data_IF_721911498799
#
_entry.id   IF_721911498799
#
_cell.length_a   1.000
_cell.length_b   1.000
_cell.length_c   1.000
_cell.angle_alpha   90.00
_cell.angle_beta   90.00
_cell.angle_gamma   90.00
#
_symmetry.space_group_name_H-M   'P 1'
#
loop_
_entity.id
_entity.type
_entity.pdbx_description
1 polymer ?
#
# COMPACT_ATOMS: atom_id res chain seq x y z
N UNK A 1 -21.70 -8.95 -72.21
CA UNK A 1 -21.03 -8.94 -70.78
C UNK A 1 -20.88 -9.23 -69.54
N UNK A 2 -20.29 -9.74 -68.56
CA UNK A 2 -20.70 -10.28 -67.49
C UNK A 2 -19.52 -9.59 -66.81
N UNK A 3 -19.97 -9.59 -65.40
CA UNK A 3 -19.46 -8.78 -64.35
C UNK A 3 -18.77 -9.85 -63.52
N UNK A 4 -17.60 -10.16 -63.11
CA UNK A 4 -17.30 -10.52 -61.54
C UNK A 4 -17.15 -9.72 -60.33
N UNK A 5 -17.66 -10.17 -59.53
CA UNK A 5 -17.39 -9.82 -58.34
C UNK A 5 -16.03 -10.87 -57.28
N UNK A 6 -15.19 -10.22 -56.80
CA UNK A 6 -14.46 -10.72 -55.91
C UNK A 6 -14.50 -10.19 -54.62
N UNK A 7 -14.58 -11.39 -53.48
CA UNK A 7 -14.17 -10.74 -52.40
C UNK A 7 -12.80 -11.13 -51.62
N UNK A 8 -11.52 -10.08 -51.39
CA UNK A 8 -10.55 -10.44 -50.86
C UNK A 8 -10.59 -10.00 -49.61
N UNK A 9 -10.63 -11.21 -48.76
CA UNK A 9 -10.19 -11.25 -47.54
C UNK A 9 -9.03 -11.23 -46.67
N UNK A 10 -8.03 -11.30 -47.59
CA UNK A 10 -6.81 -11.51 -46.99
C UNK A 10 -6.37 -10.78 -45.55
N UNK A 11 -6.23 -9.00 -45.89
CA UNK A 11 -6.24 -8.32 -44.37
C UNK A 11 -7.52 -8.37 -43.51
N UNK A 12 -8.93 -9.09 -43.91
CA UNK A 12 -9.15 -9.64 -42.39
C UNK A 12 -8.69 -10.98 -41.72
N UNK A 13 -8.57 -11.89 -42.70
CA UNK A 13 -7.66 -12.82 -42.20
C UNK A 13 -6.41 -12.49 -41.09
N UNK A 14 -5.48 -11.56 -41.93
CA UNK A 14 -4.30 -10.98 -40.73
C UNK A 14 -4.76 -10.72 -40.09
N UNK A 15 -5.48 -9.69 -39.99
CA UNK A 15 -5.81 -8.70 -38.72
C UNK A 15 -6.45 -9.66 -37.17
N UNK A 16 -7.19 -10.76 -37.78
CA UNK A 16 -7.37 -11.77 -37.05
C UNK A 16 -6.91 -12.57 -36.26
N UNK A 17 -5.85 -13.05 -37.15
CA UNK A 17 -4.98 -13.27 -36.56
C UNK A 17 -4.11 -12.85 -35.51
N UNK A 18 -3.69 -11.40 -35.92
CA UNK A 18 -2.63 -10.88 -35.23
C UNK A 18 -3.49 -10.64 -33.86
N UNK A 19 -5.19 -10.24 -34.10
CA UNK A 19 -5.60 -9.91 -32.55
C UNK A 19 -5.74 -11.25 -31.87
N UNK A 20 -5.87 -13.07 -32.34
CA UNK A 20 -5.80 -13.81 -31.64
C UNK A 20 -4.25 -13.58 -31.07
N UNK A 21 -3.38 -13.50 -31.91
CA UNK A 21 -2.00 -13.85 -30.57
C UNK A 21 -1.85 -12.99 -29.95
N UNK A 22 -2.27 -11.41 -30.17
CA UNK A 22 -1.98 -10.48 -28.97
C UNK A 22 -2.78 -10.80 -27.81
N UNK A 23 -4.28 -11.77 -27.89
CA UNK A 23 -5.20 -12.19 -26.78
C UNK A 23 -4.53 -13.30 -26.16
N UNK A 24 -3.21 -14.16 -26.70
CA UNK A 24 -3.23 -15.22 -26.23
C UNK A 24 -1.31 -14.72 -25.63
N UNK A 25 -1.30 -14.16 -26.32
CA UNK A 25 0.38 -12.97 -25.66
C UNK A 25 0.19 -12.06 -25.18
N UNK A 26 -0.79 -11.40 -23.80
CA UNK A 26 -0.92 -10.33 -23.13
C UNK A 26 -0.05 -9.92 -22.29
N UNK A 27 1.22 -10.75 -21.88
CA UNK A 27 2.10 -10.01 -21.19
C UNK A 27 2.79 -8.68 -21.09
N UNK A 28 2.86 -8.02 -22.38
CA UNK A 28 2.51 -6.62 -23.09
C UNK A 28 1.64 -5.88 -21.99
N UNK A 29 0.65 -6.33 -22.64
CA UNK A 29 -0.45 -5.55 -21.58
C UNK A 29 -0.61 -5.91 -20.17
N UNK A 30 -0.31 -6.72 -19.90
CA UNK A 30 -0.54 -6.90 -18.40
C UNK A 30 0.39 -6.43 -17.81
N UNK A 31 2.04 -6.05 -18.57
CA UNK A 31 2.69 -5.10 -17.61
C UNK A 31 2.33 -3.84 -17.81
N UNK A 32 2.14 -3.45 -18.86
CA UNK A 32 1.03 -1.34 -18.75
C UNK A 32 0.18 -1.50 -17.65
N UNK A 33 -0.67 -2.35 -17.45
CA UNK A 33 -1.79 -2.57 -16.60
C UNK A 33 -0.80 -2.64 -14.74
N UNK A 34 0.18 -3.28 -14.64
CA UNK A 34 0.97 -3.82 -13.19
C UNK A 34 1.43 -2.26 -13.03
N UNK A 35 1.82 -1.31 -14.43
CA UNK A 35 2.54 -0.16 -14.08
C UNK A 35 1.53 1.37 -13.26
N UNK A 36 0.37 1.15 -14.27
CA UNK A 36 -1.00 1.83 -14.03
C UNK A 36 -1.35 1.56 -12.20
N UNK A 37 -1.08 0.13 -11.71
CA UNK A 37 -1.89 -0.10 -10.63
C UNK A 37 -0.61 0.57 -9.86
N UNK A 38 0.52 0.57 -10.25
CA UNK A 38 1.38 0.76 -8.96
C UNK A 38 1.21 2.10 -8.72
N UNK A 39 1.68 3.34 -10.21
CA UNK A 39 1.36 4.34 -10.19
C UNK A 39 0.33 4.97 -9.53
N UNK A 40 -1.07 4.68 -9.50
CA UNK A 40 -2.17 4.71 -8.77
C UNK A 40 -2.17 4.53 -7.24
N UNK A 41 -1.48 3.62 -6.70
CA UNK A 41 -0.87 3.09 -5.40
C UNK A 41 0.07 4.49 -4.75
N UNK A 42 0.98 5.03 -5.87
CA UNK A 42 1.83 6.04 -5.48
C UNK A 42 0.97 7.47 -5.33
N UNK A 43 0.18 7.68 -6.31
CA UNK A 43 -0.84 8.51 -6.21
C UNK A 43 -1.42 8.55 -4.82
N UNK A 44 -2.09 7.14 -4.17
CA UNK A 44 -2.82 7.10 -3.15
C UNK A 44 -1.38 7.64 -1.67
N UNK A 45 -0.53 6.94 -1.51
CA UNK A 45 0.84 7.67 -0.67
C UNK A 45 0.37 9.07 -1.08
N UNK A 46 0.79 10.09 -2.11
CA UNK A 46 1.15 10.97 -1.95
C UNK A 46 -0.02 12.12 -1.66
N UNK A 47 -1.33 12.13 -2.05
CA UNK A 47 -2.94 12.19 -1.42
C UNK A 47 -3.26 12.10 -0.16
N UNK A 48 -2.27 11.04 0.57
CA UNK A 48 -2.73 10.88 1.71
C UNK A 48 -4.18 9.73 1.11
N UNK A 49 -4.11 9.00 0.51
CA UNK A 49 -5.71 8.32 0.17
C UNK A 49 -6.51 8.93 -0.76
N UNK A 50 -7.14 8.35 -1.61
CA UNK A 50 -8.01 8.49 -2.22
C UNK A 50 -9.21 7.62 -2.20
N UNK A 51 -10.47 7.76 -1.39
CA UNK A 51 -10.80 8.59 -0.66
C UNK A 51 -9.37 9.29 0.41
N UNK A 52 -9.45 10.55 1.18
CA UNK A 52 -8.88 10.58 2.45
C UNK A 52 -9.05 9.85 3.42
N UNK A 53 -8.00 9.60 3.90
CA UNK A 53 -7.47 8.41 4.83
C UNK A 53 -7.54 9.46 6.38
N UNK A 54 -8.00 8.50 7.33
CA UNK A 54 -7.89 9.40 8.60
C UNK A 54 -6.85 10.12 8.96
N UNK A 55 -6.84 11.67 9.00
CA UNK A 55 -5.83 11.90 9.70
C UNK A 55 -5.04 11.79 11.31
N UNK A 56 -3.82 12.24 11.58
CA UNK A 56 -3.54 12.09 12.54
C UNK A 56 -4.38 12.88 13.70
N UNK A 57 -4.83 12.62 15.21
CA UNK A 57 -5.02 13.50 16.11
C UNK A 57 -4.37 14.46 15.96
N UNK A 58 -5.01 16.08 16.90
CA UNK A 58 -4.12 17.20 16.55
C UNK A 58 -2.37 17.16 17.56
N UNK A 59 -2.83 16.57 18.72
CA UNK A 59 -1.76 16.08 19.94
C UNK A 59 -0.97 15.25 19.09
N UNK A 60 -1.29 14.10 18.41
CA UNK A 60 0.09 13.95 18.11
C UNK A 60 0.85 14.38 16.58
N UNK A 61 -0.64 15.04 15.78
CA UNK A 61 0.59 15.27 14.61
C UNK A 61 1.44 16.99 14.85
N UNK A 62 1.48 17.40 16.15
CA UNK A 62 2.22 18.55 16.84
C UNK A 62 3.12 17.74 17.45
N UNK A 63 2.87 16.44 17.73
CA UNK A 63 4.34 15.79 18.66
C UNK A 63 5.22 15.36 17.05
N UNK A 64 4.68 14.68 16.24
CA UNK A 64 5.47 14.54 15.15
C UNK A 64 6.09 14.88 14.17
N UNK A 65 5.80 16.12 14.32
CA UNK A 65 5.79 17.27 13.23
C UNK A 65 5.48 16.89 11.84
N UNK A 66 5.80 18.19 10.68
CA UNK A 66 5.40 17.85 9.58
C UNK A 66 6.00 16.46 8.87
N UNK A 67 4.73 16.07 8.03
CA UNK A 67 4.77 15.15 7.05
C UNK A 67 3.63 14.45 6.76
N UNK A 68 3.77 13.16 5.26
CA UNK A 68 2.57 12.43 5.66
C UNK A 68 2.02 11.37 5.95
N UNK A 69 1.24 10.66 6.43
CA UNK A 69 0.54 9.52 6.62
C UNK A 69 1.02 8.39 5.95
N UNK A 70 1.72 7.56 6.96
CA UNK A 70 2.36 6.10 6.10
C UNK A 70 3.83 6.47 5.39
N UNK A 71 4.30 7.52 5.46
CA UNK A 71 5.24 8.00 4.64
C UNK A 71 6.42 8.49 5.51
N UNK A 72 6.92 8.57 7.01
CA UNK A 72 7.59 8.82 7.89
C UNK A 72 8.70 8.31 7.78
N UNK A 73 9.41 7.66 7.14
CA UNK A 73 10.54 6.81 6.46
C UNK A 73 10.28 6.25 4.92
N UNK A 74 9.03 6.95 3.93
CA UNK A 74 9.12 6.43 3.22
C UNK A 74 8.57 4.28 3.08
N UNK A 75 9.44 3.74 3.92
CA UNK A 75 9.31 2.64 3.46
C UNK A 75 8.39 1.41 2.96
N UNK A 76 7.16 1.95 3.52
CA UNK A 76 6.14 1.31 2.65
C UNK A 76 5.67 1.60 1.25
N UNK A 77 5.58 3.01 1.12
CA UNK A 77 5.62 3.63 -0.29
C UNK A 77 6.51 3.06 -0.99
N UNK A 78 7.63 2.86 -0.39
CA UNK A 78 9.12 2.15 -1.26
C UNK A 78 9.38 0.78 -1.34
N UNK A 79 8.11 0.44 -0.87
CA UNK A 79 8.21 -1.02 -0.49
C UNK A 79 6.88 -2.06 -1.85
N UNK A 80 6.50 -0.70 -2.41
CA UNK A 80 5.10 -1.23 -3.29
C UNK A 80 5.96 -1.96 -4.55
N UNK A 81 5.62 -2.93 -5.17
CA UNK A 81 6.03 -3.69 -6.27
C UNK A 81 4.59 -4.37 -7.20
N UNK A 82 5.14 -4.10 -8.56
CA UNK A 82 3.96 -4.64 -9.03
C UNK A 82 4.91 -5.83 -9.62
N UNK A 83 3.90 -7.08 -10.10
CA UNK A 83 4.32 -8.30 -11.16
C UNK A 83 3.18 -8.38 -11.57
N UNK A 84 3.28 -8.50 -13.25
CA UNK A 84 2.71 -9.34 -13.93
C UNK A 84 3.11 -10.91 -14.58
N UNK A 85 2.36 -11.52 -15.60
CA UNK A 85 2.49 -12.70 -16.31
C UNK A 85 1.38 -12.35 -17.57
N UNK A 86 1.45 -13.68 -18.47
CA UNK A 86 0.15 -13.04 -19.06
C UNK A 86 -1.26 -13.02 -18.76
N UNK A 87 -1.78 -13.52 -17.72
CA UNK A 87 -3.17 -13.71 -17.12
C UNK A 87 -3.56 -12.49 -15.89
N UNK A 88 -2.28 -11.80 -15.42
CA UNK A 88 -2.33 -11.57 -14.31
C UNK A 88 -1.60 -10.30 -14.42
N UNK A 89 -2.33 -8.86 -13.66
CA UNK A 89 -1.56 -7.87 -12.91
C UNK A 89 -1.77 -7.53 -11.80
N UNK A 90 -0.71 -7.49 -10.86
CA UNK A 90 -0.36 -6.80 -9.61
C UNK A 90 -0.02 -6.25 -8.79
N UNK A 91 -0.23 -5.41 -7.54
CA UNK A 91 0.27 -4.82 -7.08
C UNK A 91 0.62 -4.87 -5.99
N UNK A 92 1.28 -5.12 -4.83
CA UNK A 92 1.36 -4.94 -3.22
C UNK A 92 2.81 -5.08 -2.83
N UNK A 93 3.08 -5.35 -1.27
CA UNK A 93 3.82 -5.32 -0.69
C UNK A 93 4.29 -6.18 -0.01
N UNK A 94 5.42 -6.62 0.46
CA UNK A 94 5.58 -7.89 1.76
C UNK A 94 6.02 -7.64 3.19
N UNK A 95 5.67 -6.02 3.53
CA UNK A 95 5.78 -5.24 4.49
C UNK A 95 4.65 -5.62 5.78
N UNK A 96 5.28 -6.14 6.60
CA UNK A 96 4.44 -6.91 7.82
C UNK A 96 3.46 -6.14 8.22
N UNK A 97 3.45 -4.64 8.49
CA UNK A 97 2.80 -4.01 9.05
C UNK A 97 2.10 -3.40 7.78
N UNK A 98 1.81 -3.34 6.73
CA UNK A 98 1.29 -3.21 5.62
C UNK A 98 -0.23 -3.81 5.69
N UNK A 99 -0.40 -5.19 6.06
CA UNK A 99 -1.64 -5.51 6.53
C UNK A 99 -2.67 -4.84 7.41
N UNK A 100 -2.21 -4.28 8.46
CA UNK A 100 -3.43 -3.45 9.67
C UNK A 100 -3.30 -2.33 9.16
N UNK A 101 -2.51 -1.47 8.06
CA UNK A 101 -2.77 -0.02 7.66
C UNK A 101 -3.68 -0.44 6.58
N UNK A 102 -3.63 -1.62 5.33
CA UNK A 102 -4.64 -1.48 4.10
C UNK A 102 -5.99 -1.84 4.96
N UNK A 103 -6.56 -2.90 6.10
CA UNK A 103 -7.50 -3.55 6.57
C UNK A 103 -8.04 -2.52 7.48
N UNK A 104 -7.53 -2.02 8.36
CA UNK A 104 -7.16 -1.64 9.91
C UNK A 104 -7.26 -2.53 10.50
N UNK A 105 -7.69 -2.75 12.20
CA UNK A 105 -7.73 -3.43 13.07
C UNK A 105 -7.57 -3.02 14.24
N UNK A 106 -7.49 -4.45 15.26
CA UNK A 106 -7.13 -4.29 16.37
C UNK A 106 -6.01 -4.89 17.28
N UNK A 107 -5.22 -4.25 17.30
CA UNK A 107 -3.67 -4.77 18.30
C UNK A 107 -3.76 -4.77 19.94
N UNK A 108 -4.19 -5.72 20.29
CA UNK A 108 -4.51 -6.63 21.63
C UNK A 108 -2.92 -6.38 22.45
N UNK A 109 -2.59 -5.27 23.37
CA UNK A 109 -1.38 -5.32 23.74
C UNK A 109 -1.50 -6.30 25.63
N UNK A 110 -1.18 -7.31 25.67
CA UNK A 110 -1.77 -8.05 27.06
C UNK A 110 -0.56 -6.97 28.07
N UNK A 111 -1.51 -7.63 29.71
CA UNK A 111 -0.70 -7.00 30.70
C UNK A 111 0.76 -7.39 30.79
N UNK A 112 1.46 -6.38 31.51
CA UNK A 112 3.05 -6.69 31.19
C UNK A 112 3.68 -5.70 32.78
N UNK A 113 4.36 -6.29 33.66
CA UNK A 113 5.43 -5.48 34.45
C UNK A 113 6.43 -5.50 34.36
N UNK A 114 6.98 -4.31 34.78
CA UNK A 114 8.56 -3.62 34.15
C UNK A 114 8.86 -3.66 35.53
N UNK A 115 10.12 -3.79 36.20
CA UNK A 115 10.78 -3.69 36.95
C UNK A 115 11.80 -2.32 36.76
N UNK A 116 11.52 -1.31 37.43
CA UNK A 116 11.82 0.19 37.04
C UNK A 116 12.74 0.18 38.18
N UNK A 117 13.98 1.57 38.06
CA UNK A 117 14.93 1.77 38.86
C UNK A 117 15.30 2.70 38.44
N UNK A 118 15.11 3.21 40.02
CA UNK A 118 15.37 4.67 40.81
C UNK A 118 16.97 5.22 41.46
N UNK A 119 16.36 5.94 41.91
CA UNK A 119 17.60 6.86 42.76
C UNK A 119 16.51 7.34 43.75
N UNK A 120 17.02 6.61 45.19
CA UNK A 120 16.46 7.79 46.32
C UNK A 120 17.25 8.13 47.01
N UNK A 121 16.96 9.47 47.36
CA UNK A 121 17.11 10.02 47.99
C UNK A 121 18.15 9.87 50.07
N UNK A 122 19.04 10.98 50.76
CA UNK A 122 19.05 10.16 52.07
C UNK A 122 17.93 10.27 52.66
N UNK A 123 17.21 11.34 52.36
CA UNK A 123 15.61 12.11 53.16
C UNK A 123 14.49 10.80 52.51
N UNK A 124 14.86 9.67 51.90
CA UNK A 124 14.33 8.81 52.07
C UNK A 124 12.99 8.94 50.25
N UNK A 125 12.98 10.29 50.08
CA UNK A 125 12.57 10.80 49.11
C UNK A 125 13.51 9.83 47.64
N UNK A 126 12.13 9.22 46.84
CA UNK A 126 12.71 9.12 45.33
C UNK A 126 12.35 9.85 44.03
N UNK A 127 13.55 9.75 43.30
CA UNK A 127 13.52 10.62 42.16
C UNK A 127 12.57 10.08 41.13
N UNK A 128 12.01 11.14 40.18
CA UNK A 128 11.14 11.41 39.45
C UNK A 128 12.01 10.49 37.70
N UNK A 129 12.74 10.23 37.92
CA UNK A 129 14.08 9.64 36.83
C UNK A 129 14.38 8.36 36.50
N UNK A 130 14.01 7.58 35.61
CA UNK A 130 14.58 6.18 35.56
C UNK A 130 16.17 6.15 35.90
N UNK A 131 16.68 5.22 36.35
CA UNK A 131 18.29 5.15 36.21
C UNK A 131 18.41 3.80 35.94
N UNK A 132 19.72 3.48 35.27
CA UNK A 132 20.53 1.99 35.82
C UNK A 132 20.01 1.58 36.40
N UNK A 133 20.30 0.34 36.24
CA UNK A 133 20.01 -0.82 37.73
C UNK A 133 21.43 -0.49 38.49
N UNK A 134 22.61 -0.56 38.01
CA UNK A 134 23.87 -0.42 38.81
C UNK A 134 23.92 1.03 39.46
N UNK A 135 23.20 1.89 38.93
CA UNK A 135 22.89 3.38 39.77
C UNK A 135 22.28 2.98 40.41
N UNK A 136 20.88 2.01 40.41
CA UNK A 136 20.07 2.61 41.52
C UNK A 136 19.60 1.42 42.66
N UNK A 137 19.55 2.87 43.60
CA UNK A 137 19.62 2.24 45.37
C UNK A 137 17.98 2.03 45.71
N UNK A 138 17.01 2.09 44.81
CA UNK A 138 15.54 1.73 44.83
C UNK A 138 15.04 0.97 43.48
N UNK A 139 13.73 0.28 43.32
CA UNK A 139 13.40 -0.51 42.29
C UNK A 139 11.87 -0.44 42.65
N UNK A 140 11.04 -0.54 41.89
CA UNK A 140 9.65 -0.89 41.91
C UNK A 140 8.79 -1.71 40.41
N UNK A 141 8.14 -2.03 41.15
CA UNK A 141 7.20 -3.20 39.93
C UNK A 141 6.08 -1.97 39.11
N UNK A 142 6.06 -1.85 37.84
CA UNK A 142 5.27 -1.13 37.30
C UNK A 142 4.63 -1.65 36.79
N UNK A 143 2.98 -1.98 36.70
CA UNK A 143 2.20 -3.08 35.74
C UNK A 143 1.40 -1.88 34.74
N UNK A 144 1.54 -2.42 33.58
CA UNK A 144 0.72 -2.04 32.28
C UNK A 144 -0.57 -3.30 32.05
N UNK A 145 -1.48 -2.55 32.37
CA UNK A 145 -2.90 -3.54 32.40
C UNK A 145 -2.94 -4.01 30.77
N UNK A 146 -3.58 -4.95 30.42
CA UNK A 146 -3.57 -5.04 28.91
C UNK A 146 -5.03 -4.19 28.05
N UNK A 147 -4.65 -3.45 27.02
CA UNK A 147 -4.95 -2.43 26.53
C UNK A 147 -4.97 -2.66 25.17
N UNK A 148 -5.94 -2.54 24.39
CA UNK A 148 -6.10 -2.63 22.70
C UNK A 148 -5.97 -1.20 22.20
N UNK A 149 -5.35 -1.43 20.58
CA UNK A 149 -5.20 -0.73 20.22
C UNK A 149 -5.91 -0.21 18.86
N UNK A 150 -6.94 0.16 18.73
CA UNK A 150 -8.11 0.64 17.15
C UNK A 150 -7.05 1.28 16.24
N UNK A 151 -6.87 0.73 15.13
CA UNK A 151 -6.45 0.84 13.99
C UNK A 151 -6.92 1.24 12.86
N UNK A 152 -7.30 2.44 12.58
CA UNK A 152 -8.18 2.87 11.27
C UNK A 152 -7.57 2.68 9.65
N UNK A 153 -8.20 1.66 9.22
CA UNK A 153 -8.36 1.44 8.03
C UNK A 153 -7.20 2.32 6.87
N UNK A 154 -6.41 2.63 5.82
CA UNK A 154 -5.99 3.81 5.37
C UNK A 154 -5.81 2.84 4.05
N UNK A 155 -6.22 2.34 3.07
CA UNK A 155 -6.70 1.80 1.95
C UNK A 155 -5.84 2.01 0.47
N UNK A 156 -4.74 1.82 0.55
CA UNK A 156 -3.22 2.29 -0.03
C UNK A 156 -3.39 1.65 -1.45
N UNK A 157 -3.73 0.32 -1.47
CA UNK A 157 -4.19 -0.85 -2.72
C UNK A 157 -5.22 -0.30 -3.38
N UNK A 158 -6.30 0.98 -2.81
CA UNK A 158 -7.64 1.23 -3.54
C UNK A 158 -6.83 1.46 -5.08
N UNK A 159 -7.34 1.44 -6.41
CA UNK A 159 -7.88 1.61 -7.00
C UNK A 159 -9.30 2.40 -7.36
N UNK A 160 -9.05 3.91 -7.47
CA UNK A 160 -10.69 4.26 -7.69
C UNK A 160 -11.15 4.17 -9.14
N UNK A 161 -12.49 4.71 -9.67
CA UNK A 161 -12.93 4.72 -10.92
C UNK A 161 -12.22 5.42 -12.46
N UNK A 162 -11.77 6.37 -12.00
CA UNK A 162 -11.30 6.85 -12.64
C UNK A 162 -9.27 5.98 -13.49
N UNK A 163 -8.88 5.79 -12.06
CA UNK A 163 -7.75 4.96 -12.53
C UNK A 163 -8.44 3.56 -13.37
N UNK A 164 -9.03 2.97 -13.29
CA UNK A 164 -10.29 1.93 -13.82
C UNK A 164 -10.35 1.89 -15.20
N UNK A 165 -11.16 3.11 -15.14
CA UNK A 165 -11.23 3.38 -16.57
C UNK A 165 -10.11 3.97 -17.51
N UNK A 166 -8.70 4.51 -16.93
CA UNK A 166 -7.73 4.62 -17.99
C UNK A 166 -6.85 3.37 -18.24
N UNK A 167 -6.94 2.40 -17.40
CA UNK A 167 -6.97 1.28 -17.52
C UNK A 167 -7.68 0.55 -18.78
N UNK A 168 -8.98 0.50 -18.31
CA UNK A 168 -9.72 -0.28 -19.53
C UNK A 168 -10.11 0.33 -20.99
N UNK A 169 -9.41 1.51 -20.92
CA UNK A 169 -9.13 2.50 -22.56
C UNK A 169 -8.00 2.44 -22.99
N UNK A 170 -6.87 2.24 -22.10
CA UNK A 170 -5.40 1.25 -22.57
C UNK A 170 -5.29 -0.10 -23.15
N UNK A 171 -6.10 -0.49 -22.03
CA UNK A 171 -6.61 -1.97 -22.42
C UNK A 171 -7.41 -2.09 -24.10
N UNK A 172 -8.19 -1.36 -24.66
CA UNK A 172 -8.24 -1.02 -25.87
C UNK A 172 -8.20 -0.71 -26.91
N UNK A 173 -6.83 0.78 -26.28
CA UNK A 173 -5.87 1.17 -27.23
C UNK A 173 -5.34 0.10 -27.86
N UNK A 174 -4.53 -0.98 -26.62
CA UNK A 174 -3.90 -2.09 -27.25
C UNK A 174 -4.17 -2.86 -27.95
N UNK A 175 -5.36 -3.20 -28.32
CA UNK A 175 -5.99 -4.08 -29.18
C UNK A 175 -6.66 -3.18 -30.59
N UNK A 176 -6.65 -2.32 -30.20
CA UNK A 176 -7.11 -1.18 -31.44
C UNK A 176 -6.04 -1.01 -32.51
N UNK A 177 -4.85 -1.09 -32.05
CA UNK A 177 -3.75 -0.90 -32.51
C UNK A 177 -3.34 -2.25 -34.17
N UNK A 178 -4.60 -3.13 -34.01
CA UNK A 178 -4.36 -4.32 -35.28
C UNK A 178 -4.96 -3.99 -36.51
N UNK A 179 -5.79 -2.52 -36.37
CA UNK A 179 -6.80 -2.58 -37.60
C UNK A 179 -6.28 -0.84 -38.09
N UNK A 180 -5.21 -0.54 -37.32
CA UNK A 180 -4.70 0.82 -37.76
C UNK A 180 -3.57 0.09 -38.84
#
# INVERSE_FOLDING_TARGET
MAYKIEFDVTDFERSLGELISKYEHRTPLMRMLAGDMEDAVQENFAQQGRPTWMGWSPRYAKRRGPGQILQRSGRLASSIVQYSDNDAATVGTNVIYAAIQQSGGKINIPARSQQAYYKQHKDGSVGNRFVKKSQSNYSEWNTLPAYTINMPARPFLHLTESDVEGMEKKAGDFFSQIYD
#
